data_IF_147373562108
#
_entry.id   IF_147373562108
#
_cell.length_a   1.000
_cell.length_b   1.000
_cell.length_c   1.000
_cell.angle_alpha   90.00
_cell.angle_beta   90.00
_cell.angle_gamma   90.00
#
_symmetry.space_group_name_H-M   'P 1'
#
loop_
_entity.id
_entity.type
_entity.pdbx_description
1 polymer ?
#
# COMPACT_ATOMS: atom_id res chain seq x y z
N UNK A 1 3.00 4.09 6.10
CA UNK A 1 1.93 4.08 6.68
C UNK A 1 2.15 3.30 8.40
N UNK A 2 1.22 4.27 9.03
CA UNK A 2 0.52 2.72 10.53
C UNK A 2 0.02 2.27 9.66
N UNK A 3 0.89 0.99 10.43
CA UNK A 3 0.30 -0.68 10.08
C UNK A 3 -0.39 -1.14 11.15
N UNK A 4 -0.15 -0.65 12.19
CA UNK A 4 -1.06 -0.60 13.31
C UNK A 4 -1.23 0.17 14.38
N UNK A 5 -2.14 0.27 15.14
CA UNK A 5 -2.82 1.30 16.09
C UNK A 5 -3.29 1.13 17.08
N UNK A 6 -4.20 1.83 18.22
CA UNK A 6 -3.92 1.62 19.63
C UNK A 6 -5.75 1.94 19.47
N UNK A 7 -6.81 1.45 20.14
CA UNK A 7 -8.20 1.53 20.20
C UNK A 7 -8.27 0.63 21.81
N UNK A 8 -8.55 1.38 22.63
CA UNK A 8 -9.32 1.23 23.87
C UNK A 8 -7.65 0.22 24.88
N UNK A 9 -6.62 1.11 24.17
CA UNK A 9 -5.50 -0.13 24.71
C UNK A 9 -5.22 -1.78 24.73
N UNK A 10 -6.15 -1.91 23.04
CA UNK A 10 -6.10 -2.60 22.21
C UNK A 10 -5.20 -2.83 20.56
N UNK A 11 -4.11 -3.53 20.63
CA UNK A 11 -3.51 -3.70 19.35
C UNK A 11 -4.26 -3.48 17.84
N UNK A 12 -4.69 -2.76 17.11
CA UNK A 12 -5.39 -2.75 15.84
C UNK A 12 -4.75 -2.65 14.36
N UNK A 13 -4.65 -3.70 13.78
CA UNK A 13 -4.40 -4.21 12.00
C UNK A 13 -4.98 -3.14 10.99
N UNK A 14 -4.44 -2.11 10.36
CA UNK A 14 -4.82 -2.04 9.25
C UNK A 14 -5.39 -3.09 8.30
N UNK A 15 -6.32 -3.14 7.59
CA UNK A 15 -6.81 -3.92 6.58
C UNK A 15 -5.54 -4.97 5.98
N UNK A 16 -4.86 -3.55 4.72
CA UNK A 16 -3.49 -4.11 4.36
C UNK A 16 -2.87 -4.81 4.98
N UNK A 17 -2.35 -4.93 6.58
CA UNK A 17 -1.44 -5.87 7.44
C UNK A 17 -2.07 -6.85 8.30
N UNK A 18 -2.95 -7.03 7.68
CA UNK A 18 -4.07 -8.33 8.07
C UNK A 18 -3.84 -8.92 6.51
N UNK A 19 -3.67 -8.87 5.69
CA UNK A 19 -2.81 -9.41 4.17
C UNK A 19 -2.30 -9.71 3.95
N UNK A 20 -1.21 -9.10 4.79
CA UNK A 20 0.25 -9.28 4.83
C UNK A 20 0.43 -10.49 5.93
N UNK A 21 -0.23 -10.37 6.78
CA UNK A 21 0.09 -11.19 8.03
C UNK A 21 -0.18 -12.80 7.68
N UNK A 22 -1.33 -12.63 6.66
CA UNK A 22 -1.97 -13.78 6.42
C UNK A 22 -1.15 -14.31 5.26
N UNK A 23 -0.53 -13.61 4.63
CA UNK A 23 0.33 -14.19 3.54
C UNK A 23 1.33 -14.76 4.37
N UNK A 24 2.35 -14.08 5.08
CA UNK A 24 3.34 -14.91 6.02
C UNK A 24 3.08 -16.16 6.57
N UNK A 25 1.98 -16.16 7.02
CA UNK A 25 1.44 -17.23 7.53
C UNK A 25 1.26 -18.32 6.36
N UNK A 26 0.99 -17.97 5.33
CA UNK A 26 -0.07 -19.18 4.19
C UNK A 26 -1.28 -19.15 4.60
N UNK A 27 -1.92 -18.05 5.18
CA UNK A 27 -3.19 -18.44 5.09
C UNK A 27 -4.51 -18.11 4.32
N UNK A 28 -5.26 -18.46 4.06
CA UNK A 28 -6.05 -18.29 2.76
C UNK A 28 -6.77 -16.71 3.05
N UNK A 29 -6.68 -16.52 1.90
CA UNK A 29 -7.28 -15.05 1.78
C UNK A 29 -8.17 -14.54 0.78
N UNK A 30 -9.29 -13.65 1.05
CA UNK A 30 -10.64 -13.76 0.22
C UNK A 30 -10.40 -12.00 -0.38
N UNK A 31 -10.88 -11.70 -1.62
CA UNK A 31 -11.28 -11.29 -2.46
C UNK A 31 -12.43 -10.93 -2.28
N UNK A 32 -13.43 -9.98 -1.64
CA UNK A 32 -14.44 -9.26 -1.75
C UNK A 32 -14.77 -8.37 -2.95
N UNK A 33 -15.90 -8.59 -3.15
CA UNK A 33 -16.49 -7.66 -5.04
C UNK A 33 -16.34 -7.84 -5.94
N UNK A 34 -15.87 -6.66 -6.65
CA UNK A 34 -15.05 -6.91 -7.85
C UNK A 34 -13.56 -6.50 -7.39
N UNK A 35 -12.78 -7.87 -8.30
CA UNK A 35 -11.35 -8.26 -7.95
C UNK A 35 -10.57 -7.45 -9.01
N UNK A 36 -11.34 -6.90 -9.84
CA UNK A 36 -10.64 -5.64 -10.77
C UNK A 36 -10.70 -4.51 -10.69
N UNK A 37 -10.87 -4.19 -9.34
CA UNK A 37 -11.58 -2.86 -8.86
C UNK A 37 -9.52 -2.45 -8.75
N UNK A 38 -9.48 -0.94 -9.15
CA UNK A 38 -7.95 -0.55 -9.21
C UNK A 38 -8.40 0.59 -8.05
N UNK A 39 -6.67 0.51 -7.33
CA UNK A 39 -7.10 1.87 -6.49
C UNK A 39 -4.87 1.99 -6.87
N UNK A 40 -5.48 3.56 -6.26
CA UNK A 40 -3.83 4.24 -6.64
C UNK A 40 -3.17 3.74 -4.64
N UNK A 41 -1.90 3.24 -4.92
CA UNK A 41 -1.28 2.83 -3.85
C UNK A 41 0.36 3.45 -3.52
N UNK A 42 0.00 4.91 -2.68
CA UNK A 42 1.20 5.59 -3.00
C UNK A 42 1.57 4.89 -1.36
N UNK A 43 3.74 4.67 -1.46
CA UNK A 43 4.78 4.73 -0.58
C UNK A 43 4.70 5.53 0.25
N UNK A 44 4.89 5.21 1.49
CA UNK A 44 5.08 6.53 2.28
C UNK A 44 6.73 7.52 2.02
N UNK A 45 7.55 6.53 1.78
CA UNK A 45 8.67 7.08 0.86
C UNK A 45 8.32 8.50 0.07
N UNK A 46 7.40 8.22 -1.17
CA UNK A 46 7.06 8.97 -2.40
C UNK A 46 6.01 10.20 -1.46
N UNK A 47 5.54 9.43 -0.58
CA UNK A 47 4.71 10.75 0.06
C UNK A 47 5.56 11.99 0.77
N UNK A 48 6.63 11.21 1.74
CA UNK A 48 7.43 11.84 2.43
C UNK A 48 8.28 13.22 1.19
N UNK A 49 8.67 12.47 0.34
CA UNK A 49 9.36 13.12 -1.12
C UNK A 49 8.62 14.55 -1.46
N UNK A 50 6.88 14.16 -1.70
CA UNK A 50 5.96 15.24 -1.37
C UNK A 50 6.33 16.12 -0.74
N UNK A 51 6.04 16.05 0.44
CA UNK A 51 6.13 17.20 1.65
C UNK A 51 7.42 17.65 1.77
N UNK A 52 8.35 17.01 1.30
CA UNK A 52 10.15 17.83 1.34
C UNK A 52 10.22 18.71 0.27
N UNK A 53 9.22 17.85 -1.21
CA UNK A 53 9.82 19.51 -2.12
C UNK A 53 8.11 20.10 -2.06
N UNK A 54 7.62 20.29 -1.10
CA UNK A 54 6.83 21.08 -1.15
C UNK A 54 7.08 22.15 -0.12
N UNK A 55 7.97 22.02 0.72
CA UNK A 55 9.23 23.25 1.27
C UNK A 55 10.10 23.76 0.69
N UNK A 56 10.42 23.95 -0.86
CA UNK A 56 11.58 24.65 -1.17
C UNK A 56 10.21 25.41 -2.63
N UNK A 57 9.22 25.08 -2.68
CA UNK A 57 8.27 25.93 -3.62
C UNK A 57 7.98 26.95 -2.96
N UNK A 58 8.02 28.06 -3.98
CA UNK A 58 7.68 29.46 -3.48
C UNK A 58 6.28 29.96 -4.01
N UNK A 59 5.45 29.37 -2.65
CA UNK A 59 4.14 29.42 -3.28
C UNK A 59 3.18 29.61 -1.45
N UNK A 60 2.63 30.15 -1.10
CA UNK A 60 1.64 30.38 0.39
C UNK A 60 0.90 29.71 0.44
N UNK A 61 0.35 28.45 0.09
CA UNK A 61 -0.60 27.58 -0.47
C UNK A 61 -0.86 26.94 -1.57
N UNK A 62 -1.05 25.65 -1.43
CA UNK A 62 -1.64 24.57 -2.36
C UNK A 62 -1.99 23.25 -2.21
N UNK A 63 -3.22 22.75 -2.89
CA UNK A 63 -3.50 21.49 -2.77
C UNK A 63 -3.44 20.40 -3.59
N UNK A 64 -3.26 19.08 -3.30
CA UNK A 64 -1.78 18.28 -4.33
C UNK A 64 -2.89 16.74 -3.71
N UNK A 65 -3.14 15.67 -4.49
CA UNK A 65 -3.21 14.93 -4.37
C UNK A 65 -1.60 14.28 -4.40
N UNK A 66 -2.17 12.84 -3.56
CA UNK A 66 -0.91 11.96 -3.39
C UNK A 66 -1.29 10.65 -3.64
N UNK A 67 -0.49 10.31 -4.63
CA UNK A 67 -0.78 9.33 -5.09
C UNK A 67 0.82 8.85 -6.57
N UNK A 68 0.31 7.48 -7.43
CA UNK A 68 1.30 7.24 -7.88
C UNK A 68 0.58 7.73 -9.15
N UNK A 69 -0.44 8.14 -9.31
CA UNK A 69 -1.28 8.27 -10.55
C UNK A 69 -1.62 6.94 -11.69
N UNK A 70 -1.08 6.09 -11.03
CA UNK A 70 -1.09 4.25 -11.34
C UNK A 70 -2.24 3.71 -10.72
N UNK A 71 -3.19 3.49 -11.04
CA UNK A 71 -4.13 1.88 -10.57
C UNK A 71 -3.56 0.38 -10.32
N UNK A 72 -3.89 -0.01 -9.35
CA UNK A 72 -3.91 -1.65 -9.29
C UNK A 72 -4.45 -2.48 -9.01
N UNK A 73 -4.60 -3.11 -9.76
CA UNK A 73 -5.72 -4.27 -9.17
C UNK A 73 -6.15 -4.19 -7.89
N UNK A 74 -6.97 -4.69 -7.38
CA UNK A 74 -7.04 -5.66 -6.27
C UNK A 74 -6.68 -7.16 -6.34
N UNK A 75 -6.91 -7.80 -7.27
CA UNK A 75 -6.33 -9.31 -7.26
C UNK A 75 -4.59 -8.68 -7.40
N UNK A 76 -4.09 -7.71 -8.64
CA UNK A 76 -2.80 -7.43 -8.25
C UNK A 76 -2.27 -7.20 -7.19
N UNK A 77 -2.36 -6.55 -6.43
CA UNK A 77 -2.25 -5.80 -5.00
C UNK A 77 -2.10 -7.36 -4.19
N UNK A 78 -3.20 -8.12 -4.16
CA UNK A 78 -3.07 -9.44 -3.63
C UNK A 78 -2.22 -10.25 -4.19
N UNK A 79 -1.87 -10.58 -5.17
CA UNK A 79 -1.14 -11.31 -5.71
C UNK A 79 0.39 -10.89 -5.72
N UNK A 80 0.55 -9.87 -5.28
CA UNK A 80 1.90 -9.08 -5.38
C UNK A 80 2.31 -9.20 -3.75
N UNK A 81 1.32 -9.24 -2.80
CA UNK A 81 1.45 -9.17 -1.25
C UNK A 81 1.85 -10.82 -1.20
N UNK A 82 0.93 -12.07 -1.93
CA UNK A 82 1.21 -13.24 -1.56
C UNK A 82 2.78 -13.40 -2.26
N UNK A 83 3.10 -12.87 -3.10
CA UNK A 83 4.39 -12.86 -4.22
C UNK A 83 5.56 -12.71 -3.30
N UNK A 84 5.68 -11.40 -2.62
CA UNK A 84 6.69 -10.96 -1.55
C UNK A 84 6.41 -11.58 -0.22
N UNK A 85 5.59 -11.91 0.72
CA UNK A 85 5.38 -12.39 1.92
C UNK A 85 5.57 -13.49 2.28
N UNK A 86 5.10 -14.30 1.58
CA UNK A 86 4.68 -15.70 1.81
C UNK A 86 6.28 -16.52 1.64
N UNK A 87 6.50 -17.88 2.33
CA UNK A 87 7.23 -18.73 2.41
C UNK A 87 7.12 -19.59 1.03
N UNK A 88 8.08 -19.91 0.32
CA UNK A 88 8.04 -20.74 -0.62
C UNK A 88 7.44 -22.35 -0.63
N UNK A 89 6.48 -22.96 -0.95
CA UNK A 89 5.86 -23.96 -0.96
C UNK A 89 4.65 -23.74 0.49
N UNK A 90 4.57 -22.83 0.42
CA UNK A 90 3.25 -22.10 1.27
C UNK A 90 2.83 -20.90 1.12
N UNK A 91 2.44 -20.65 0.08
CA UNK A 91 1.67 -19.61 -0.98
C UNK A 91 0.50 -19.72 -0.05
N UNK A 92 -0.39 -18.42 0.26
CA UNK A 92 -1.76 -18.32 0.32
C UNK A 92 -2.93 -18.69 -0.72
N UNK A 93 -3.62 -19.08 -0.77
CA UNK A 93 -4.21 -19.47 -1.58
C UNK A 93 -5.69 -17.98 -1.93
N UNK A 94 -5.74 -17.85 -2.58
CA UNK A 94 -6.66 -16.53 -2.93
C UNK A 94 -8.20 -17.08 -3.67
N UNK A 95 -9.14 -16.76 -3.10
CA UNK A 95 -10.66 -17.02 -3.71
C UNK A 95 -11.16 -16.12 -3.47
N UNK A 96 -11.99 -15.64 -5.23
CA UNK A 96 -12.70 -14.41 -5.37
C UNK A 96 -14.53 -14.82 -4.63
N UNK A 97 -14.55 -13.42 -4.20
CA UNK A 97 -16.40 -13.36 -3.35
C UNK A 97 -16.90 -12.28 -3.59
N UNK A 98 -16.97 -12.53 -5.23
CA UNK A 98 -18.28 -11.45 -6.00
C UNK A 98 -19.13 -11.25 -5.61
N UNK A 99 -20.06 -12.21 -4.89
CA UNK A 99 -20.66 -12.34 -3.78
C UNK A 99 -21.11 -11.03 -2.70
N UNK A 100 -19.95 -10.34 -2.25
CA UNK A 100 -19.72 -9.77 -0.85
C UNK A 100 -19.36 -8.00 -1.75
N UNK A 101 -19.72 -7.48 -0.55
CA UNK A 101 -19.93 -5.89 -1.08
C UNK A 101 -18.50 -5.47 -1.44
N UNK A 102 -18.65 -4.79 -2.48
CA UNK A 102 -17.49 -3.74 -3.27
C UNK A 102 -17.24 -3.03 -2.33
N UNK A 103 -16.09 -2.34 -2.80
CA UNK A 103 -15.60 -1.32 -2.17
C UNK A 103 -15.20 0.01 -3.59
N UNK A 104 -15.16 1.05 -3.40
CA UNK A 104 -14.62 2.04 -4.41
C UNK A 104 -13.07 1.88 -4.70
N UNK A 105 -13.46 2.00 -5.76
CA UNK A 105 -12.22 2.37 -7.23
C UNK A 105 -11.79 4.03 -7.08
N UNK A 106 -10.51 4.45 -7.04
CA UNK A 106 -9.58 5.39 -7.31
C UNK A 106 -8.01 5.82 -8.11
N UNK A 107 -8.01 6.73 -8.45
CA UNK A 107 -6.85 6.54 -9.38
C UNK A 107 -6.40 8.02 -8.92
N UNK A 108 -5.40 8.91 -8.21
CA UNK A 108 -5.00 9.91 -8.32
C UNK A 108 -4.51 10.87 -9.53
N UNK A 109 -5.08 11.99 -9.82
CA UNK A 109 -4.38 13.09 -10.19
C UNK A 109 -3.56 13.80 -9.76
N UNK A 110 -2.12 13.00 -10.28
CA UNK A 110 -1.16 13.61 -9.95
C UNK A 110 -0.40 14.55 -10.38
N UNK A 111 -1.31 15.30 -11.48
CA UNK A 111 -0.33 16.10 -12.37
C UNK A 111 0.03 17.11 -12.28
N UNK A 112 -1.47 18.23 -11.22
CA UNK A 112 -0.22 19.44 -10.43
C UNK A 112 0.35 19.11 -9.70
N UNK A 113 0.89 18.22 -8.52
CA UNK A 113 2.12 17.71 -7.86
C UNK A 113 3.26 17.23 -8.61
N UNK A 114 3.33 16.78 -10.04
CA UNK A 114 4.45 17.20 -10.60
C UNK A 114 4.96 18.40 -11.73
N UNK A 115 4.04 18.89 -11.99
CA UNK A 115 4.15 20.13 -12.57
C UNK A 115 4.63 21.05 -11.64
N UNK A 116 3.94 21.41 -9.90
CA UNK A 116 4.23 22.55 -9.69
C UNK A 116 5.33 21.90 -8.13
N UNK A 117 5.71 20.98 -8.01
CA UNK A 117 6.12 20.35 -6.74
C UNK A 117 7.64 19.67 -6.98
N UNK A 118 7.43 19.00 -8.52
CA UNK A 118 7.99 18.71 -9.37
C UNK A 118 8.17 16.82 -8.85
N UNK A 119 7.26 17.05 -8.46
CA UNK A 119 6.91 15.29 -7.27
C UNK A 119 7.03 14.13 -8.66
N UNK A 120 7.97 12.95 -8.34
CA UNK A 120 7.76 11.75 -8.91
C UNK A 120 7.97 10.98 -8.57
N UNK A 121 6.95 9.65 -8.31
CA UNK A 121 6.88 8.54 -7.60
C UNK A 121 7.77 7.49 -7.81
N UNK A 122 8.75 6.81 -7.04
CA UNK A 122 9.79 6.36 -7.01
C UNK A 122 9.33 4.73 -6.83
N UNK A 123 8.37 4.66 -6.38
CA UNK A 123 8.22 3.24 -5.89
C UNK A 123 6.42 2.50 -6.82
N UNK A 124 6.86 1.57 -7.50
CA UNK A 124 5.76 0.93 -8.11
C UNK A 124 5.15 -0.17 -6.97
N UNK A 125 4.50 -0.93 -7.37
CA UNK A 125 3.21 -1.44 -6.46
C UNK A 125 4.47 -2.48 -6.03
N UNK A 126 5.17 -3.30 -6.61
CA UNK A 126 5.75 -4.65 -6.19
C UNK A 126 6.99 -3.99 -5.77
N UNK A 127 7.57 -2.55 -5.61
CA UNK A 127 9.16 -2.05 -5.56
C UNK A 127 9.04 -1.58 -3.84
N UNK A 128 7.22 -0.93 -3.65
CA UNK A 128 7.06 -0.87 -2.57
C UNK A 128 6.68 -1.61 -1.90
N UNK A 129 6.04 -2.75 -1.80
CA UNK A 129 6.11 -4.23 -1.16
C UNK A 129 7.67 -4.43 -0.57
N UNK A 130 8.41 -5.01 -1.69
CA UNK A 130 9.85 -5.67 -1.17
C UNK A 130 10.42 -4.77 -0.01
N UNK A 131 10.47 -3.21 -0.51
CA UNK A 131 11.20 -2.17 0.63
C UNK A 131 10.30 -2.12 1.42
N UNK A 132 8.67 -2.48 2.15
CA UNK A 132 9.00 -2.71 3.03
C UNK A 132 8.58 -3.65 3.99
N UNK A 133 9.07 -5.14 3.23
CA UNK A 133 9.50 -6.52 3.70
C UNK A 133 10.67 -5.84 4.66
N UNK A 134 11.66 -5.58 3.81
CA UNK A 134 12.84 -5.01 4.17
C UNK A 134 12.85 -4.29 5.42
N UNK A 135 12.23 -3.00 5.44
CA UNK A 135 12.33 -2.49 6.74
C UNK A 135 11.60 -3.03 7.50
N UNK A 136 10.50 -4.13 7.70
CA UNK A 136 9.91 -4.74 8.55
C UNK A 136 10.91 -5.65 9.13
N UNK A 137 11.36 -6.84 8.44
CA UNK A 137 12.80 -7.35 9.07
C UNK A 137 14.07 -6.15 9.56
N UNK A 138 14.20 -5.39 8.96
CA UNK A 138 15.12 -4.37 10.07
C UNK A 138 14.64 -4.13 11.55
N UNK A 139 13.20 -3.63 11.57
CA UNK A 139 12.77 -3.47 13.19
C UNK A 139 12.92 -5.07 13.97
N UNK A 140 12.14 -6.00 13.48
CA UNK A 140 12.39 -7.23 14.32
C UNK A 140 13.79 -7.36 14.47
N UNK A 141 15.04 -6.81 13.46
CA UNK A 141 16.33 -7.52 14.11
C UNK A 141 16.86 -6.13 15.33
N UNK A 142 15.97 -5.14 15.40
CA UNK A 142 16.18 -4.16 16.40
C UNK A 142 15.71 -4.79 17.98
N UNK A 143 14.92 -5.45 17.97
CA UNK A 143 14.03 -6.18 18.96
C UNK A 143 14.67 -7.11 19.77
N UNK A 144 15.39 -7.79 18.99
CA UNK A 144 16.65 -8.91 19.76
C UNK A 144 17.79 -8.23 20.69
#
# INVERSE_FOLDING_TARGET
PIDQYYVDGEVRKIGYRILIDKAIKGEPIEIWGDANREKDMVYVKDFCQMLFKALFVDRSEGYYNVGTGVGTSLLDQIKGIVQVFSKPGHESTITLRPDMPNAPKYIMDIEPAVRELGYKPQYDYLSMLKDFKAEMEKQDNIKE
#
